data_IF_645148855355
#
_entry.id   IF_645148855355
#
_cell.length_a   1.000
_cell.length_b   1.000
_cell.length_c   1.000
_cell.angle_alpha   90.00
_cell.angle_beta   90.00
_cell.angle_gamma   90.00
#
_symmetry.space_group_name_H-M   'P 1'
#
loop_
_entity.id
_entity.type
_entity.pdbx_description
1 polymer ?
#
# COMPACT_ATOMS: atom_id res chain seq x y z
N UNK A 1 -13.67 -27.59 -6.38
CA UNK A 1 -13.01 -26.58 -7.33
C UNK A 1 -11.63 -26.24 -6.96
N UNK A 2 -10.73 -26.70 -7.33
CA UNK A 2 -9.01 -25.98 -6.66
C UNK A 2 -9.18 -24.39 -6.91
N UNK A 3 -8.46 -24.03 -6.15
CA UNK A 3 -7.86 -22.82 -6.55
C UNK A 3 -6.82 -22.21 -8.15
N UNK A 4 -7.38 -21.77 -8.61
CA UNK A 4 -6.57 -21.90 -10.30
C UNK A 4 -5.27 -20.85 -10.29
N UNK A 5 -4.20 -21.70 -10.64
CA UNK A 5 -3.26 -21.28 -11.18
C UNK A 5 -1.93 -19.59 -11.13
N UNK A 6 -1.67 -19.44 -9.97
CA UNK A 6 -0.78 -18.73 -10.37
C UNK A 6 0.12 -18.87 -11.15
N UNK A 7 0.74 -18.08 -11.92
CA UNK A 7 2.03 -18.01 -12.91
C UNK A 7 3.74 -18.49 -12.54
N UNK A 8 3.36 -19.11 -11.64
CA UNK A 8 4.72 -20.07 -11.60
C UNK A 8 4.72 -21.17 -11.91
N UNK A 9 5.17 -21.33 -12.69
CA UNK A 9 5.85 -22.97 -13.64
C UNK A 9 6.81 -22.91 -13.46
N UNK A 10 7.26 -23.28 -12.69
CA UNK A 10 8.94 -23.45 -13.17
C UNK A 10 9.08 -24.78 -13.87
N UNK A 11 8.95 -24.42 -15.44
CA UNK A 11 9.65 -26.00 -16.42
C UNK A 11 10.66 -26.31 -15.94
N UNK A 12 11.49 -27.64 -15.91
CA UNK A 12 12.55 -28.15 -15.88
C UNK A 12 12.15 -28.70 -17.19
N UNK A 13 13.60 -28.32 -18.38
CA UNK A 13 13.76 -29.27 -19.47
C UNK A 13 15.02 -29.92 -19.26
N UNK A 14 14.94 -30.79 -19.72
CA UNK A 14 16.01 -31.85 -19.75
C UNK A 14 17.87 -31.04 -20.48
N UNK A 15 18.15 -29.99 -20.98
CA UNK A 15 18.89 -29.65 -21.85
C UNK A 15 19.15 -28.34 -20.82
N UNK A 16 19.05 -27.81 -19.19
CA UNK A 16 19.79 -26.87 -18.31
C UNK A 16 19.51 -25.64 -18.92
N UNK A 17 18.29 -25.25 -19.88
CA UNK A 17 17.79 -23.63 -19.77
C UNK A 17 17.23 -23.28 -19.39
N UNK A 18 17.14 -22.61 -17.96
CA UNK A 18 16.21 -22.16 -17.09
C UNK A 18 16.04 -20.55 -18.42
N UNK A 19 14.55 -21.23 -18.75
CA UNK A 19 13.86 -19.87 -19.20
C UNK A 19 13.27 -19.42 -18.11
N UNK A 20 13.37 -18.83 -17.25
CA UNK A 20 13.00 -17.61 -16.58
C UNK A 20 12.22 -16.73 -17.65
N UNK A 21 10.90 -16.78 -17.20
CA UNK A 21 9.61 -15.86 -17.89
C UNK A 21 10.36 -14.81 -16.76
N UNK A 22 10.75 -13.36 -17.00
CA UNK A 22 10.92 -12.25 -16.25
C UNK A 22 9.46 -11.58 -16.73
N UNK A 23 8.51 -11.77 -15.68
CA UNK A 23 7.25 -11.09 -15.88
C UNK A 23 7.79 -9.65 -15.39
N UNK A 24 8.34 -8.71 -16.47
CA UNK A 24 8.44 -7.61 -16.60
C UNK A 24 7.24 -6.62 -15.88
N UNK A 25 6.25 -6.75 -15.57
CA UNK A 25 5.10 -6.40 -15.00
C UNK A 25 5.79 -5.60 -13.90
N UNK A 26 5.01 -4.21 -13.73
CA UNK A 26 5.38 -3.43 -12.46
C UNK A 26 4.75 -4.20 -11.23
N UNK A 27 5.38 -4.30 -10.15
CA UNK A 27 4.91 -4.26 -8.91
C UNK A 27 3.88 -3.32 -8.28
N UNK A 28 2.84 -3.01 -7.91
CA UNK A 28 2.10 -1.88 -7.41
C UNK A 28 2.21 -2.14 -5.96
N UNK A 29 2.56 -1.45 -5.11
CA UNK A 29 2.66 -1.51 -3.89
C UNK A 29 1.15 -0.12 -3.03
N UNK A 30 0.51 -0.71 -2.63
CA UNK A 30 -0.60 0.04 -1.84
C UNK A 30 -0.16 0.30 -0.14
N UNK A 31 -0.25 1.73 0.12
CA UNK A 31 0.41 2.38 1.53
C UNK A 31 -0.83 1.78 2.09
N UNK A 32 -1.25 1.35 3.33
CA UNK A 32 -2.05 0.93 4.43
C UNK A 32 -3.08 2.64 4.73
N UNK A 33 -2.83 3.30 5.78
CA UNK A 33 -2.79 4.30 6.15
C UNK A 33 -3.84 5.09 5.51
N UNK A 34 -4.58 6.29 5.44
CA UNK A 34 -5.02 6.83 4.69
C UNK A 34 -5.45 6.29 3.30
N UNK A 35 -5.08 5.03 2.93
CA UNK A 35 -5.39 4.97 1.39
C UNK A 35 -6.11 3.44 1.62
N UNK A 36 -6.16 2.29 2.14
CA UNK A 36 -6.74 1.30 2.25
C UNK A 36 -7.72 1.49 3.73
N UNK A 37 -7.03 1.78 4.84
CA UNK A 37 -7.70 2.04 6.39
C UNK A 37 -7.80 3.35 6.67
N UNK A 38 -8.90 3.80 7.08
CA UNK A 38 -9.04 5.05 7.17
C UNK A 38 -8.67 5.76 8.37
N UNK A 39 -7.54 5.67 8.66
CA UNK A 39 -6.52 6.25 9.72
C UNK A 39 -6.99 7.19 10.41
N UNK A 40 -7.52 8.56 9.01
CA UNK A 40 -8.06 10.22 9.58
C UNK A 40 -9.31 9.66 10.34
N UNK A 41 -10.25 9.16 9.97
CA UNK A 41 -11.21 8.98 10.48
C UNK A 41 -11.07 8.39 11.49
N UNK A 42 -10.39 7.20 12.22
CA UNK A 42 -10.25 6.40 13.04
C UNK A 42 -9.48 7.54 14.29
N UNK A 43 -8.41 8.05 13.59
CA UNK A 43 -8.03 8.88 14.83
C UNK A 43 -8.74 10.24 14.98
N UNK A 44 -9.67 11.16 14.49
CA UNK A 44 -10.29 11.74 14.73
C UNK A 44 -10.93 11.33 15.96
N UNK A 45 -11.63 10.43 15.47
CA UNK A 45 -12.86 9.91 16.62
C UNK A 45 -11.67 9.58 17.70
N UNK A 46 -10.63 9.05 17.94
CA UNK A 46 -9.81 8.37 19.03
C UNK A 46 -9.42 9.63 19.73
N UNK A 47 -9.32 10.83 19.03
CA UNK A 47 -8.74 11.77 19.36
C UNK A 47 -9.93 12.99 19.93
N UNK A 48 -11.21 12.49 19.59
CA UNK A 48 -12.71 13.12 19.86
C UNK A 48 -12.70 14.84 19.19
N UNK A 49 -12.35 14.63 18.29
CA UNK A 49 -12.05 15.94 17.27
C UNK A 49 -13.42 15.56 16.07
N UNK A 50 -14.00 16.41 14.93
CA UNK A 50 -14.31 16.70 14.26
C UNK A 50 -13.43 15.94 13.27
N UNK A 51 -12.18 16.31 12.75
CA UNK A 51 -11.01 16.29 12.37
C UNK A 51 -10.18 16.38 12.48
N UNK A 52 -8.72 15.45 12.29
CA UNK A 52 -7.67 15.44 12.75
C UNK A 52 -6.74 16.47 12.61
N UNK A 53 -7.07 17.43 11.56
CA UNK A 53 -6.34 18.80 10.91
C UNK A 53 -7.15 19.94 12.39
N UNK A 54 -7.85 19.64 13.17
CA UNK A 54 -8.80 20.45 14.07
C UNK A 54 -7.25 20.74 15.39
N UNK A 55 -6.28 18.94 15.63
CA UNK A 55 -5.63 19.15 16.47
C UNK A 55 -4.10 20.00 16.17
N UNK A 56 -3.96 20.68 17.43
CA UNK A 56 -2.88 21.55 16.96
C UNK A 56 -1.88 20.15 17.34
N UNK A 57 -0.25 20.83 17.01
CA UNK A 57 0.90 20.46 17.23
C UNK A 57 1.43 19.42 18.18
N UNK A 58 0.70 19.86 19.31
CA UNK A 58 1.24 19.62 21.03
C UNK A 58 -0.47 18.14 21.11
N UNK A 59 -1.12 18.65 20.23
CA UNK A 59 -2.41 17.83 20.92
C UNK A 59 -2.17 16.38 19.73
N UNK A 60 -1.55 16.78 18.56
CA UNK A 60 -1.43 15.72 17.97
C UNK A 60 -0.10 14.33 18.38
N UNK A 61 0.74 15.43 18.25
CA UNK A 61 2.09 14.31 19.22
C UNK A 61 1.41 13.58 20.64
N UNK A 62 0.40 14.14 21.32
CA UNK A 62 -0.12 13.35 22.75
C UNK A 62 -0.84 12.44 22.14
N UNK A 63 -1.44 12.47 21.19
CA UNK A 63 -2.89 11.82 20.63
C UNK A 63 -2.22 10.21 19.86
N UNK A 64 -0.80 10.70 19.30
CA UNK A 64 0.21 9.56 18.78
C UNK A 64 0.72 8.59 19.87
N UNK A 65 1.36 9.70 20.99
CA UNK A 65 1.65 8.56 21.98
C UNK A 65 0.75 8.43 22.86
N UNK A 66 -0.65 8.47 22.71
CA UNK A 66 -1.74 7.57 23.65
C UNK A 66 -1.71 6.69 22.67
N UNK A 67 -1.55 6.20 21.55
CA UNK A 67 -1.86 5.17 21.20
C UNK A 67 -0.85 3.97 20.71
N UNK A 68 0.49 4.46 21.50
CA UNK A 68 1.56 3.29 21.29
C UNK A 68 1.15 2.10 22.20
N UNK A 69 1.98 1.41 21.96
CA UNK A 69 1.01 0.16 22.54
C UNK A 69 -0.01 -0.80 22.57
N UNK A 70 -1.03 0.20 21.72
CA UNK A 70 -2.14 0.21 21.53
C UNK A 70 -2.31 -0.98 20.61
N UNK A 71 -3.68 -1.58 20.18
CA UNK A 71 -4.41 -2.50 19.30
C UNK A 71 -4.65 -1.82 18.03
N UNK A 72 -4.75 0.12 18.20
CA UNK A 72 -5.07 0.77 16.96
C UNK A 72 -4.64 0.33 15.89
N UNK A 73 -4.12 0.32 15.21
CA UNK A 73 -4.13 -0.18 13.73
C UNK A 73 -4.45 -1.22 13.68
N UNK A 74 -5.07 -2.25 14.05
CA UNK A 74 -5.73 -4.11 14.36
C UNK A 74 -7.19 -3.09 14.02
N UNK A 75 -7.92 -1.72 14.44
CA UNK A 75 -9.16 -1.73 14.80
C UNK A 75 -9.51 -0.65 13.87
N UNK A 76 -9.35 -0.36 13.34
CA UNK A 76 -9.12 0.99 11.73
C UNK A 76 -9.81 0.32 10.76
N UNK A 77 -11.05 0.94 10.48
CA UNK A 77 -11.99 1.05 9.55
C UNK A 77 -11.46 0.93 8.06
N UNK A 78 -11.90 0.13 7.19
CA UNK A 78 -11.10 0.03 5.48
C UNK A 78 -12.19 1.76 5.41
N UNK A 79 -10.71 2.12 4.39
CA UNK A 79 -12.02 3.29 3.66
C UNK A 79 -12.97 3.26 2.55
N UNK A 80 -13.65 3.97 2.53
CA UNK A 80 -14.53 4.06 1.90
C UNK A 80 -14.54 3.08 0.27
N UNK A 81 -13.26 3.40 -0.70
CA UNK A 81 -12.60 2.70 -1.63
C UNK A 81 -11.89 1.63 -1.86
N UNK A 82 -11.42 1.12 -0.26
CA UNK A 82 -10.47 0.11 -0.39
C UNK A 82 -10.86 -1.38 -0.92
N UNK A 83 -11.94 -2.28 -1.10
CA UNK A 83 -11.99 -2.98 -2.06
C UNK A 83 -12.06 -2.74 -3.41
N UNK A 84 -12.49 -1.55 -4.07
CA UNK A 84 -12.64 -0.98 -5.22
C UNK A 84 -11.14 -0.67 -5.92
N UNK A 85 -10.31 -0.32 -4.82
CA UNK A 85 -9.14 0.06 -5.50
C UNK A 85 -8.27 -1.16 -5.30
N UNK A 86 -8.17 -2.02 -4.56
CA UNK A 86 -7.96 -3.30 -4.46
C UNK A 86 -8.06 -4.21 -5.95
N UNK A 87 -9.19 -4.17 -6.34
CA UNK A 87 -9.72 -4.51 -7.58
C UNK A 87 -9.41 -3.93 -9.00
N UNK A 88 -9.66 -2.57 -8.78
CA UNK A 88 -8.63 -1.68 -9.95
C UNK A 88 -7.14 -2.41 -10.18
N UNK A 89 -6.79 -2.73 -9.08
CA UNK A 89 -4.98 -2.80 -9.03
C UNK A 89 -5.10 -3.85 -9.71
N UNK A 90 -5.78 -4.95 -8.94
CA UNK A 90 -5.79 -6.29 -9.60
C UNK A 90 -5.93 -6.76 -11.17
N UNK A 91 -6.61 -5.91 -11.52
CA UNK A 91 -7.13 -5.75 -13.13
C UNK A 91 -6.23 -5.34 -13.88
N UNK A 92 -5.53 -4.40 -13.16
CA UNK A 92 -4.07 -3.35 -14.05
C UNK A 92 -3.19 -4.20 -14.04
N UNK A 93 -2.76 -4.92 -12.66
CA UNK A 93 -1.61 -5.70 -12.64
C UNK A 93 -1.59 -6.97 -12.53
N UNK A 94 -2.30 -7.90 -11.82
CA UNK A 94 -2.65 -9.03 -11.69
C UNK A 94 -2.74 -9.35 -9.97
N UNK A 95 -2.28 -8.03 -9.65
CA UNK A 95 -1.66 -8.08 -8.33
C UNK A 95 -1.58 -7.10 -7.63
N UNK A 96 -1.50 -7.33 -5.85
CA UNK A 96 -0.45 -6.16 -5.43
C UNK A 96 0.05 -6.41 -3.77
N UNK A 97 0.90 -5.61 -3.65
CA UNK A 97 1.55 -5.93 -2.33
C UNK A 97 1.25 -4.49 -1.28
N UNK A 98 1.29 -4.96 -0.08
CA UNK A 98 1.60 -3.52 0.74
C UNK A 98 2.56 -3.14 1.30
N UNK A 99 2.84 -1.32 1.35
CA UNK A 99 4.30 -1.29 2.03
C UNK A 99 3.51 -0.05 2.59
N UNK A 100 3.41 -0.11 4.00
CA UNK A 100 3.14 0.81 5.20
C UNK A 100 4.52 1.08 5.61
N UNK A 101 4.41 2.23 6.42
CA UNK A 101 5.42 2.72 7.45
C UNK A 101 4.97 2.22 8.91
N UNK A 102 5.74 2.03 9.78
CA UNK A 102 5.18 1.49 10.83
C UNK A 102 5.12 3.19 12.10
N UNK A 103 4.45 3.51 13.00
CA UNK A 103 4.23 3.91 13.68
C UNK A 103 5.90 4.25 14.66
N UNK A 104 6.54 5.62 14.94
CA UNK A 104 7.77 6.07 15.20
C UNK A 104 7.92 5.57 16.78
N UNK A 105 8.57 5.33 17.38
CA UNK A 105 8.47 4.55 18.74
C UNK A 105 7.85 3.27 19.06
N UNK A 106 6.98 2.61 17.87
CA UNK A 106 5.94 1.45 18.35
C UNK A 106 6.02 0.11 17.08
N UNK A 107 7.44 0.39 16.43
CA UNK A 107 7.37 -0.39 15.22
C UNK A 107 6.99 -1.89 15.19
N UNK A 108 7.26 -2.51 16.01
CA UNK A 108 6.99 -3.96 16.54
C UNK A 108 5.39 -4.23 16.55
N UNK A 109 5.04 -3.29 17.51
CA UNK A 109 3.55 -3.58 17.79
C UNK A 109 2.83 -2.91 16.93
N UNK A 110 2.97 -1.89 16.31
CA UNK A 110 2.32 -1.42 15.11
C UNK A 110 2.47 -2.30 13.73
N UNK A 111 3.55 -2.79 13.48
CA UNK A 111 3.88 -3.62 12.45
C UNK A 111 2.98 -5.07 12.67
N UNK A 112 2.86 -5.34 14.08
CA UNK A 112 2.04 -7.04 14.08
C UNK A 112 0.51 -6.34 14.19
N UNK A 113 0.22 -5.04 14.33
CA UNK A 113 -1.45 -4.94 14.22
C UNK A 113 -1.95 -4.05 12.97
N UNK A 114 -1.24 -4.22 12.14
CA UNK A 114 -1.54 -4.11 10.71
C UNK A 114 -1.04 -4.82 9.79
N UNK A 115 -0.48 -6.43 10.14
CA UNK A 115 -0.33 -7.25 9.60
C UNK A 115 -1.73 -8.13 9.89
N UNK A 116 -2.32 -8.12 11.73
CA UNK A 116 -3.62 -8.47 12.02
C UNK A 116 -4.78 -7.80 10.78
N UNK A 117 -4.80 -5.97 10.39
CA UNK A 117 -5.32 -5.73 9.82
C UNK A 117 -5.67 -6.25 8.47
N UNK A 118 -4.70 -6.34 8.01
CA UNK A 118 -4.30 -6.46 6.73
C UNK A 118 -5.16 -8.23 6.42
N UNK A 119 -4.45 -8.96 6.78
CA UNK A 119 -5.21 -10.51 6.75
C UNK A 119 -6.48 -10.88 7.26
N UNK A 120 -7.77 -9.45 8.03
CA UNK A 120 -8.61 -9.87 8.60
C UNK A 120 -9.35 -9.01 7.50
N UNK A 121 -9.20 -7.83 6.75
CA UNK A 121 -9.82 -7.19 5.99
C UNK A 121 -9.52 -7.35 4.63
N UNK A 122 -8.28 -7.69 4.24
CA UNK A 122 -7.99 -7.47 2.24
C UNK A 122 -8.40 -8.80 1.70
N UNK A 123 -9.44 -8.80 1.22
CA UNK A 123 -9.58 -9.67 0.19
C UNK A 123 -9.70 -9.29 -1.53
N UNK A 124 -9.07 -10.34 -2.35
CA UNK A 124 -8.10 -11.39 -1.75
C UNK A 124 -7.00 -10.61 -1.58
N UNK A 125 -5.46 -11.62 -0.64
CA UNK A 125 -4.59 -11.30 -0.20
C UNK A 125 -4.20 -10.62 -0.73
N UNK A 126 -2.81 -9.24 -0.24
CA UNK A 126 -1.82 -9.06 -0.77
C UNK A 126 -0.55 -9.99 -1.34
N UNK A 127 0.01 -10.32 -2.23
CA UNK A 127 1.41 -10.81 -2.75
C UNK A 127 2.12 -10.82 -1.61
N UNK A 128 2.74 -9.96 -0.87
CA UNK A 128 3.72 -9.54 -0.30
C UNK A 128 3.05 -8.29 0.96
N UNK A 129 3.95 -7.76 1.70
CA UNK A 129 3.22 -7.32 3.26
C UNK A 129 4.89 -6.87 3.71
N UNK A 130 4.92 -5.61 3.24
CA UNK A 130 6.11 -4.91 4.24
C UNK A 130 5.71 -3.65 4.77
N UNK A 131 6.38 -3.63 6.32
CA UNK A 131 5.73 -2.82 7.14
C UNK A 131 7.21 -2.19 7.44
N UNK A 132 7.93 -1.33 6.46
CA UNK A 132 8.99 -0.55 6.29
C UNK A 132 9.23 1.05 6.19
N UNK A 133 9.82 1.59 6.70
CA UNK A 133 10.25 3.34 6.82
C UNK A 133 10.89 3.83 5.33
N UNK A 134 11.85 2.53 4.96
CA UNK A 134 12.34 3.56 3.58
C UNK A 134 11.70 2.69 2.24
N UNK A 135 10.34 3.35 2.26
CA UNK A 135 9.79 3.25 1.21
C UNK A 135 10.34 2.81 -0.60
N UNK A 136 11.35 4.04 -0.69
CA UNK A 136 11.93 3.93 -1.76
C UNK A 136 12.98 3.20 -2.61
N UNK A 137 13.35 2.28 -1.92
CA UNK A 137 13.71 0.78 -1.81
C UNK A 137 13.66 -0.12 -2.54
N UNK A 138 12.12 -0.22 -2.55
CA UNK A 138 10.67 -0.92 -3.45
C UNK A 138 11.10 -0.23 -5.01
N UNK A 139 11.05 0.93 -4.84
CA UNK A 139 10.57 1.79 -6.43
C UNK A 139 11.22 1.27 -7.38
N UNK A 140 12.09 0.31 -7.34
CA UNK A 140 12.71 -0.29 -9.26
C UNK A 140 13.09 -2.41 -8.45
N UNK A 141 12.31 -2.97 -9.38
CA UNK A 141 12.85 -4.21 -9.18
C UNK A 141 13.39 -4.51 -10.71
N UNK A 142 14.90 -5.33 -10.30
CA UNK A 142 15.10 -6.24 -12.00
C UNK A 142 15.18 -4.91 -12.94
N UNK A 143 15.66 -3.73 -13.02
CA UNK A 143 15.33 -2.72 -13.95
C UNK A 143 13.83 -1.90 -14.46
N UNK A 144 12.53 -2.88 -13.87
CA UNK A 144 11.38 -2.41 -13.78
C UNK A 144 10.91 -1.56 -12.78
N UNK A 145 10.12 -0.34 -13.27
CA UNK A 145 10.18 0.51 -12.28
C UNK A 145 8.34 -0.21 -11.78
N UNK A 146 8.70 0.18 -10.47
CA UNK A 146 7.45 -0.55 -9.67
C UNK A 146 6.62 0.52 -9.61
N UNK A 147 5.28 0.84 -8.53
CA UNK A 147 4.28 1.82 -8.70
C UNK A 147 4.21 1.74 -7.06
N UNK A 148 4.08 2.99 -6.78
CA UNK A 148 3.30 2.97 -5.55
C UNK A 148 2.01 4.19 -5.26
N UNK A 149 1.06 3.48 -4.23
CA UNK A 149 -0.25 3.98 -4.23
C UNK A 149 0.46 4.48 -2.64
N UNK A 150 0.14 5.66 -2.91
CA UNK A 150 0.25 6.69 -1.47
C UNK A 150 -0.70 7.81 -0.96
N UNK A 151 -0.81 8.32 0.47
CA UNK A 151 -1.05 9.26 0.61
C UNK A 151 -0.14 10.69 1.12
N UNK A 152 0.93 10.47 1.71
CA UNK A 152 2.20 10.94 1.86
C UNK A 152 3.17 11.60 0.93
N UNK A 153 2.99 12.91 0.37
CA UNK A 153 3.63 13.83 -0.25
C UNK A 153 5.67 13.05 -0.31
N UNK A 154 5.73 13.10 0.94
CA UNK A 154 7.22 12.94 1.13
C UNK A 154 7.56 11.16 0.77
N UNK A 155 6.79 10.48 0.69
CA UNK A 155 6.95 8.83 0.15
C UNK A 155 6.77 9.29 -1.63
N UNK A 156 5.77 9.87 -2.10
CA UNK A 156 5.69 10.22 -3.20
C UNK A 156 7.52 10.66 -3.73
N UNK A 157 7.55 11.89 -3.03
CA UNK A 157 9.06 12.07 -3.59
C UNK A 157 10.19 11.27 -3.56
N UNK A 158 10.45 10.28 -2.69
CA UNK A 158 11.52 9.61 -2.45
C UNK A 158 11.31 8.48 -3.03
N UNK A 159 9.90 7.94 -3.55
CA UNK A 159 9.97 7.04 -4.74
C UNK A 159 10.19 6.82 -5.89
N UNK A 160 9.80 8.67 -6.49
CA UNK A 160 10.16 9.01 -7.57
C UNK A 160 11.50 9.22 -7.66
N UNK A 161 12.21 9.99 -6.96
CA UNK A 161 13.54 10.00 -7.06
C UNK A 161 14.78 8.18 -7.32
N UNK A 162 13.80 7.78 -6.83
CA UNK A 162 14.11 6.53 -6.61
C UNK A 162 14.06 5.94 -8.21
N UNK A 163 13.49 6.10 -9.20
CA UNK A 163 12.97 6.16 -10.28
C UNK A 163 11.73 5.07 -10.80
N UNK A 164 10.81 4.96 -9.06
CA UNK A 164 9.32 4.71 -9.39
C UNK A 164 8.89 5.05 -9.91
N UNK A 165 7.35 4.69 -10.34
CA UNK A 165 6.34 5.66 -10.68
C UNK A 165 5.51 5.98 -9.43
N UNK A 166 4.69 7.20 -8.73
CA UNK A 166 4.12 7.14 -7.71
C UNK A 166 2.60 7.54 -8.41
N UNK A 167 1.71 7.30 -6.89
CA UNK A 167 0.34 8.04 -7.89
C UNK A 167 -0.40 8.53 -6.02
N UNK A 168 0.04 9.87 -5.99
CA UNK A 168 -0.63 10.51 -4.88
C UNK A 168 -1.77 9.86 -4.47
N UNK A 169 -2.95 9.35 -3.70
CA UNK A 169 -4.09 9.45 -3.30
C UNK A 169 -4.05 9.18 -1.43
N UNK A 170 -5.46 9.79 -1.25
CA UNK A 170 -5.74 9.95 0.43
C UNK A 170 -7.49 9.55 0.26
N UNK A 171 -7.40 8.80 0.27
CA UNK A 171 -9.28 8.20 -0.02
C UNK A 171 -10.32 9.49 0.97
N UNK A 172 -9.74 9.88 1.77
CA UNK A 172 -10.61 11.22 2.51
C UNK A 172 -10.77 12.12 1.24
N UNK A 173 -9.94 12.56 0.57
CA UNK A 173 -9.50 13.67 -0.55
C UNK A 173 -10.01 13.32 -1.71
N UNK A 174 -9.55 12.51 -2.21
CA UNK A 174 -9.67 12.02 -3.67
C UNK A 174 -10.39 11.18 -3.80
N UNK A 175 -10.65 11.00 -5.34
CA UNK A 175 -11.86 10.30 -5.93
C UNK A 175 -10.67 9.34 -6.59
N UNK A 176 -11.56 7.71 -6.95
CA UNK A 176 -10.78 7.22 -7.54
C UNK A 176 -10.51 6.80 -9.20
N UNK A 177 -11.10 8.00 -9.39
CA UNK A 177 -10.76 8.89 -10.95
C UNK A 177 -9.14 8.82 -11.16
N UNK A 178 -8.41 9.64 -9.94
CA UNK A 178 -7.06 9.87 -9.48
C UNK A 178 -6.16 8.76 -10.44
N UNK A 179 -6.70 7.24 -9.89
CA UNK A 179 -5.96 6.22 -10.00
C UNK A 179 -6.50 5.44 -11.22
N UNK A 180 -8.03 6.03 -11.90
CA UNK A 180 -7.77 4.94 -12.81
C UNK A 180 -7.15 5.83 -14.65
N UNK A 181 -7.44 7.18 -14.25
CA UNK A 181 -6.30 7.83 -14.61
C UNK A 181 -5.05 7.62 -15.16
N UNK A 182 -4.15 7.75 -13.78
CA UNK A 182 -2.80 7.19 -13.58
C UNK A 182 -2.59 6.09 -14.07
N UNK A 183 -3.55 4.89 -14.24
CA UNK A 183 -3.06 3.67 -14.65
C UNK A 183 -2.83 3.58 -16.39
N UNK A 184 -4.38 4.57 -16.43
CA UNK A 184 -4.50 4.86 -18.31
C UNK A 184 -3.19 5.57 -18.97
N UNK A 185 -2.58 6.33 -18.05
CA UNK A 185 -1.53 7.18 -18.86
C UNK A 185 0.45 6.51 -18.62
N UNK A 186 -0.22 5.75 -17.62
CA UNK A 186 1.01 4.81 -17.70
C UNK A 186 1.19 4.04 -18.67
N UNK A 187 0.20 2.93 -19.21
CA UNK A 187 0.06 2.22 -19.73
C UNK A 187 0.40 2.98 -21.40
N UNK A 188 -0.26 4.10 -21.73
CA UNK A 188 0.11 4.50 -22.79
C UNK A 188 1.57 5.02 -22.93
N UNK A 189 2.17 5.50 -21.76
CA UNK A 189 3.94 5.35 -21.91
C UNK A 189 4.46 4.15 -22.24
N UNK A 190 4.19 3.12 -21.97
CA UNK A 190 5.00 1.68 -22.01
C UNK A 190 4.98 1.14 -23.54
N UNK A 191 3.75 2.07 -24.54
CA UNK A 191 4.01 1.60 -25.77
C UNK A 191 4.83 2.70 -26.85
#
# INVERSE_FOLDING_TARGET
>A
MAPSDRPFKIFWNENFEHIVSVDNRPIVFLDMDGVLADFFGAFSNFAKVNHWKDLGPSELAQTLDAIIGSDFFGTIPKTWCCDELIKMTIDYAGGYSILSSPLDGDEENCAQWKRVWINNNLSPPPSEIFIERSKGDYAMHKGTRNILIDDRPHNIYAWEKQGGIAIRFQADQDKLEVISSAFGQITDSVI
#
